data_IF_292347434881
#
_entry.id   IF_292347434881
#
_cell.length_a   1.000
_cell.length_b   1.000
_cell.length_c   1.000
_cell.angle_alpha   90.00
_cell.angle_beta   90.00
_cell.angle_gamma   90.00
#
_symmetry.space_group_name_H-M   'P 1'
#
loop_
_entity.id
_entity.type
_entity.pdbx_description
1 polymer ?
#
# COMPACT_ATOMS: atom_id res chain seq x y z
N UNK A 1 26.02 41.10 40.14
CA UNK A 1 27.80 40.65 39.70
C UNK A 1 27.36 39.54 39.63
N UNK A 2 27.43 38.84 38.32
CA UNK A 2 27.59 37.39 37.95
C UNK A 2 28.71 36.92 38.19
N UNK A 3 29.13 35.91 38.82
CA UNK A 3 30.20 35.41 38.71
C UNK A 3 30.05 34.24 37.79
N UNK A 4 31.28 34.06 36.92
CA UNK A 4 31.25 32.80 35.94
C UNK A 4 31.39 31.69 36.24
N UNK A 5 30.62 30.29 36.02
CA UNK A 5 30.34 29.22 36.69
C UNK A 5 31.72 28.91 35.73
N UNK A 6 32.69 27.78 36.73
CA UNK A 6 33.44 27.50 36.24
C UNK A 6 33.27 26.38 35.31
N UNK A 7 33.94 25.33 34.48
CA UNK A 7 34.19 24.30 33.48
C UNK A 7 33.85 23.30 34.62
N UNK A 8 34.40 23.47 35.36
CA UNK A 8 34.43 22.29 36.34
C UNK A 8 32.69 21.99 36.98
N UNK A 9 32.50 23.19 37.14
CA UNK A 9 31.57 22.87 37.93
C UNK A 9 29.99 22.18 36.61
N UNK A 10 30.45 22.90 35.35
CA UNK A 10 29.57 22.41 34.35
C UNK A 10 30.05 20.77 34.70
N UNK A 11 30.71 20.52 34.60
CA UNK A 11 30.85 19.17 34.06
C UNK A 11 30.37 18.20 35.64
N UNK A 12 30.72 18.95 36.69
CA UNK A 12 30.05 18.28 38.18
C UNK A 12 28.43 18.19 38.23
N UNK A 13 27.79 18.89 37.27
CA UNK A 13 26.19 19.17 37.87
C UNK A 13 25.76 18.29 36.41
N UNK A 14 26.74 17.96 35.46
CA UNK A 14 25.97 17.06 34.04
C UNK A 14 26.23 15.80 34.69
N UNK A 15 27.51 15.38 35.32
CA UNK A 15 27.84 13.93 35.74
C UNK A 15 26.68 13.67 36.84
N UNK A 16 26.02 14.46 37.83
CA UNK A 16 25.52 14.39 38.73
C UNK A 16 24.00 13.74 38.01
N UNK A 17 23.55 14.27 37.28
CA UNK A 17 22.18 14.36 35.83
C UNK A 17 22.27 12.93 34.98
N UNK A 18 23.73 12.49 34.64
CA UNK A 18 24.14 11.75 34.34
C UNK A 18 23.82 9.93 35.13
N UNK A 19 23.91 10.36 36.52
CA UNK A 19 24.28 9.25 37.37
C UNK A 19 23.03 9.09 38.06
N UNK A 20 22.08 10.12 37.91
CA UNK A 20 20.67 9.92 38.56
C UNK A 20 19.81 9.40 37.38
N UNK A 21 20.37 9.17 36.09
CA UNK A 21 19.53 8.51 34.88
C UNK A 21 19.75 7.44 34.81
N UNK A 22 21.01 6.85 35.83
CA UNK A 22 21.69 5.19 35.59
C UNK A 22 20.93 4.85 36.81
N UNK A 23 21.09 5.12 37.55
CA UNK A 23 19.92 4.64 39.02
C UNK A 23 18.66 4.16 38.98
N UNK A 24 17.97 4.74 37.75
CA UNK A 24 16.40 4.04 37.84
C UNK A 24 15.98 2.81 37.59
N UNK A 25 15.19 2.08 38.08
CA UNK A 25 15.20 0.91 37.27
C UNK A 25 14.90 1.01 36.08
N UNK A 26 15.49 -0.05 34.91
CA UNK A 26 15.38 0.20 33.24
C UNK A 26 14.02 0.21 33.22
N UNK A 27 13.43 0.97 33.22
CA UNK A 27 11.14 0.33 32.88
C UNK A 27 11.76 0.53 31.30
N UNK A 28 11.22 -0.93 30.88
CA UNK A 28 10.53 -1.93 29.44
C UNK A 28 10.49 -0.47 29.02
N UNK A 29 11.26 0.25 28.03
CA UNK A 29 11.59 1.28 27.23
C UNK A 29 10.94 0.77 25.64
N UNK A 30 10.43 -0.60 25.73
CA UNK A 30 9.70 -1.04 24.81
C UNK A 30 8.48 -2.92 25.26
N UNK A 31 7.85 -2.39 26.63
CA UNK A 31 6.92 -3.24 26.63
C UNK A 31 5.83 -2.76 26.95
N UNK A 32 4.51 -2.82 26.90
CA UNK A 32 3.31 -2.51 27.29
C UNK A 32 2.57 -1.10 26.37
N UNK A 33 2.09 -0.71 25.39
CA UNK A 33 1.02 -0.34 25.41
C UNK A 33 0.97 1.49 25.72
N UNK A 34 2.25 2.06 25.56
CA UNK A 34 1.83 3.62 25.65
C UNK A 34 1.48 4.52 24.16
N UNK A 35 0.07 3.95 23.82
CA UNK A 35 -0.60 4.99 22.70
C UNK A 35 -0.34 5.94 23.96
N UNK A 36 0.46 7.58 23.26
CA UNK A 36 -0.43 8.80 23.03
C UNK A 36 -1.31 8.72 22.47
N UNK A 37 -2.72 9.31 23.24
CA UNK A 37 -3.99 10.16 23.11
C UNK A 37 -4.74 9.26 22.92
N UNK A 38 -5.70 8.82 23.80
CA UNK A 38 -7.20 8.26 24.12
C UNK A 38 -7.86 8.83 22.88
N UNK A 39 -8.06 8.93 22.19
CA UNK A 39 -8.57 9.69 21.01
C UNK A 39 -9.72 8.29 20.72
N UNK A 40 -11.06 9.08 20.86
CA UNK A 40 -12.22 8.01 20.90
C UNK A 40 -12.11 6.92 19.34
N UNK A 41 -12.29 5.72 19.61
CA UNK A 41 -12.07 4.69 18.39
C UNK A 41 -13.10 4.85 17.87
N UNK A 42 -13.46 5.27 16.22
CA UNK A 42 -14.24 4.85 15.73
C UNK A 42 -14.79 3.68 15.07
N UNK A 43 -16.59 3.84 15.08
CA UNK A 43 -16.61 2.31 14.81
C UNK A 43 -16.03 1.49 13.51
N UNK A 44 -15.53 0.56 13.87
CA UNK A 44 -15.19 -0.32 12.53
C UNK A 44 -16.02 -0.90 11.67
N UNK A 45 -15.95 -0.05 10.00
CA UNK A 45 -16.93 -0.88 9.21
C UNK A 45 -16.59 -2.29 8.28
N UNK A 46 -15.03 -2.30 8.28
CA UNK A 46 -14.18 -3.53 7.58
C UNK A 46 -13.73 -4.15 9.09
N UNK A 47 -13.22 -5.40 8.38
CA UNK A 47 -12.48 -6.20 9.25
C UNK A 47 -10.88 -6.58 8.77
N UNK A 48 -10.95 -6.24 7.38
CA UNK A 48 -9.74 -6.61 6.25
C UNK A 48 -9.55 -5.46 4.92
N UNK A 49 -8.20 -5.75 5.00
CA UNK A 49 -8.35 -4.28 3.56
C UNK A 49 -7.20 -5.33 2.74
N UNK A 50 -7.72 -5.18 1.43
CA UNK A 50 -6.89 -5.22 0.42
C UNK A 50 -6.44 -4.49 -0.81
N UNK A 51 -5.22 -4.14 -0.88
CA UNK A 51 -4.74 -3.01 -1.80
C UNK A 51 -4.15 -3.52 -2.58
N UNK A 52 -4.64 -3.19 -4.06
CA UNK A 52 -4.41 -3.58 -5.17
C UNK A 52 -3.59 -2.30 -5.73
N UNK A 53 -2.16 -2.67 -5.53
CA UNK A 53 -0.95 -1.54 -5.95
C UNK A 53 -0.83 -1.60 -7.57
N UNK A 54 -0.98 -0.40 -8.09
CA UNK A 54 -0.41 0.11 -9.49
C UNK A 54 0.84 0.68 -9.78
N UNK A 55 1.91 0.15 -8.94
CA UNK A 55 3.00 1.13 -9.45
C UNK A 55 3.62 1.14 -10.50
N UNK A 56 3.96 2.78 -10.59
CA UNK A 56 4.15 3.20 -11.85
C UNK A 56 3.31 4.30 -12.12
N UNK A 57 2.78 4.80 -11.56
CA UNK A 57 1.73 6.50 -12.31
C UNK A 57 0.48 5.66 -12.88
N UNK A 58 -0.34 5.40 -12.27
CA UNK A 58 -1.41 4.90 -13.21
C UNK A 58 -2.68 6.06 -13.87
N UNK A 59 -2.51 6.27 -14.93
CA UNK A 59 -3.10 7.38 -15.39
C UNK A 59 -4.51 7.20 -15.53
N UNK A 60 -5.31 8.48 -14.59
CA UNK A 60 -6.44 8.51 -14.18
C UNK A 60 -7.68 8.98 -15.31
N UNK A 61 -6.95 9.42 -16.41
CA UNK A 61 -7.88 9.96 -17.57
C UNK A 61 -7.77 8.45 -18.64
N UNK A 62 -6.91 7.31 -18.48
CA UNK A 62 -6.89 6.41 -18.46
C UNK A 62 -7.58 5.09 -18.21
N UNK A 63 -7.70 5.27 -16.77
CA UNK A 63 -8.58 4.62 -16.17
C UNK A 63 -10.02 4.94 -15.41
N UNK A 64 -10.11 5.40 -14.95
CA UNK A 64 -11.82 5.67 -13.73
C UNK A 64 -12.16 7.05 -13.85
N UNK A 65 -11.62 7.78 -14.92
CA UNK A 65 -12.25 9.30 -14.63
C UNK A 65 -11.66 9.90 -16.34
N UNK A 66 -12.09 9.26 -17.06
CA UNK A 66 -11.38 9.32 -18.65
C UNK A 66 -11.93 11.01 -18.97
N UNK A 67 -11.40 11.27 -19.76
CA UNK A 67 -11.84 12.82 -20.30
C UNK A 67 -12.29 12.55 -21.92
N UNK A 68 -11.65 13.62 -22.41
CA UNK A 68 -12.41 13.81 -24.31
C UNK A 68 -11.28 12.77 -24.58
N UNK A 69 -11.71 11.75 -25.55
CA UNK A 69 -11.15 10.73 -26.65
C UNK A 69 -10.61 11.54 -27.27
N UNK A 70 -9.19 11.29 -27.67
CA UNK A 70 -8.86 11.85 -29.23
C UNK A 70 -8.18 10.93 -29.61
N UNK A 71 -8.87 10.33 -30.56
CA UNK A 71 -7.80 9.22 -31.70
C UNK A 71 -6.52 10.09 -32.04
N UNK A 72 -6.06 8.33 -32.39
CA UNK A 72 -4.67 9.12 -32.93
C UNK A 72 -4.75 9.39 -34.56
N UNK A 73 -4.09 10.90 -34.79
CA UNK A 73 -4.01 11.00 -36.03
C UNK A 73 -2.30 11.24 -35.81
N UNK A 74 -1.38 10.73 -36.91
CA UNK A 74 -0.04 11.35 -37.29
C UNK A 74 -0.10 13.15 -37.56
N UNK A 75 0.95 13.59 -36.84
CA UNK A 75 1.51 14.62 -36.70
C UNK A 75 0.04 15.64 -35.91
N UNK A 76 -0.43 15.21 -34.81
CA UNK A 76 -1.07 15.81 -33.91
C UNK A 76 -0.54 16.43 -33.18
N UNK A 77 -0.70 17.71 -32.76
CA UNK A 77 -0.38 18.54 -31.19
C UNK A 77 -0.86 17.80 -30.13
N UNK A 78 -0.09 17.05 -29.42
CA UNK A 78 -0.27 16.29 -28.14
C UNK A 78 -1.29 17.01 -26.77
N UNK A 79 -0.80 18.27 -27.66
CA UNK A 79 -2.02 19.20 -26.53
C UNK A 79 -3.62 18.83 -26.53
N UNK A 80 -3.81 18.04 -27.36
CA UNK A 80 -4.84 17.81 -27.86
C UNK A 80 -5.51 16.26 -27.60
N UNK A 81 -4.15 15.47 -26.69
CA UNK A 81 -4.84 14.19 -26.25
C UNK A 81 -4.87 14.16 -25.02
N UNK A 82 -5.91 14.26 -24.55
CA UNK A 82 -6.45 14.00 -22.77
C UNK A 82 -6.71 12.32 -22.25
N UNK A 83 -7.14 12.10 -23.45
CA UNK A 83 -7.32 10.71 -23.11
C UNK A 83 -7.45 9.73 -24.82
N UNK A 84 -6.38 8.45 -24.56
CA UNK A 84 -6.12 7.29 -25.56
C UNK A 84 -7.31 6.33 -25.78
N UNK A 85 -8.10 6.14 -24.70
CA UNK A 85 -9.10 5.50 -25.13
C UNK A 85 -10.61 6.22 -24.90
N UNK A 86 -12.05 5.63 -25.22
CA UNK A 86 -13.14 5.96 -25.25
C UNK A 86 -13.30 5.36 -23.53
N UNK A 87 -14.54 6.24 -23.16
CA UNK A 87 -15.17 6.01 -22.28
C UNK A 87 -16.54 5.26 -22.71
N UNK A 88 -16.13 4.41 -21.40
CA UNK A 88 -17.46 3.57 -21.40
C UNK A 88 -18.88 3.67 -19.83
N UNK A 89 -19.79 3.14 -20.62
CA UNK A 89 -20.98 2.77 -19.78
C UNK A 89 -20.66 1.86 -18.36
N UNK A 90 -21.05 2.35 -17.03
CA UNK A 90 -21.20 1.30 -16.10
C UNK A 90 -22.16 0.67 -15.60
N UNK A 91 -22.18 -0.02 -14.98
CA UNK A 91 -23.40 -0.45 -14.33
C UNK A 91 -24.19 0.63 -13.30
N UNK A 92 -23.33 2.02 -13.45
CA UNK A 92 -24.44 2.88 -12.48
C UNK A 92 -24.35 4.48 -13.44
N UNK A 93 -25.81 4.73 -13.99
CA UNK A 93 -25.66 6.05 -14.33
C UNK A 93 -25.14 6.84 -14.09
N UNK A 94 -24.13 7.82 -15.23
CA UNK A 94 -23.30 8.94 -15.36
C UNK A 94 -22.11 8.33 -14.22
N UNK A 95 -21.77 7.20 -14.36
CA UNK A 95 -20.41 6.89 -13.99
C UNK A 95 -19.69 6.38 -15.14
N UNK A 96 -18.69 6.59 -15.56
CA UNK A 96 -17.78 6.14 -16.87
C UNK A 96 -16.86 5.77 -16.10
N UNK A 97 -16.21 4.92 -17.16
CA UNK A 97 -14.81 4.54 -17.19
C UNK A 97 -13.84 4.43 -18.00
N UNK A 98 -12.67 4.41 -18.96
CA UNK A 98 -12.18 3.94 -19.48
C UNK A 98 -12.07 2.36 -20.60
N UNK A 99 -12.56 2.57 -21.86
CA UNK A 99 -12.68 0.89 -22.36
C UNK A 99 -11.40 0.32 -22.27
N UNK A 100 -11.78 -0.95 -21.99
CA UNK A 100 -10.81 -1.85 -21.78
C UNK A 100 -10.72 -2.18 -19.94
N UNK A 101 -11.68 -1.88 -19.71
CA UNK A 101 -12.14 -2.04 -17.83
C UNK A 101 -13.74 -2.53 -17.69
N UNK A 102 -14.06 -3.46 -18.86
CA UNK A 102 -15.18 -4.01 -19.28
C UNK A 102 -16.41 -5.09 -18.03
N UNK A 103 -15.53 -5.57 -17.30
CA UNK A 103 -15.52 -6.19 -16.67
C UNK A 103 -15.81 -5.69 -15.27
N UNK A 104 -14.80 -4.49 -14.44
CA UNK A 104 -14.86 -3.24 -13.28
C UNK A 104 -16.40 -2.39 -13.65
N UNK A 105 -16.38 -2.26 -15.12
CA UNK A 105 -18.04 -1.45 -15.43
C UNK A 105 -18.61 -1.97 -15.07
N UNK A 106 -19.22 -3.29 -14.86
CA UNK A 106 -20.53 -4.38 -14.57
C UNK A 106 -20.27 -4.44 -12.98
N UNK A 107 -19.51 -4.13 -12.16
CA UNK A 107 -19.44 -3.56 -10.68
C UNK A 107 -19.00 -2.77 -9.93
N UNK A 108 -19.30 -1.36 -10.84
CA UNK A 108 -19.14 -0.28 -10.49
C UNK A 108 -20.33 0.16 -9.48
N UNK A 109 -21.33 -0.35 -9.94
CA UNK A 109 -22.55 -0.13 -8.69
C UNK A 109 -21.84 -0.88 -7.19
N UNK A 110 -21.05 -1.65 -6.84
CA UNK A 110 -20.43 -1.99 -5.62
C UNK A 110 -19.75 -0.80 -5.65
N UNK A 111 -19.27 -0.10 -6.09
CA UNK A 111 -17.93 0.57 -6.10
C UNK A 111 -18.37 1.80 -5.60
N UNK A 112 -16.97 2.72 -4.79
CA UNK A 112 -16.98 3.85 -4.58
C UNK A 112 -15.83 4.70 -4.77
N UNK A 113 -15.67 5.68 -5.87
CA UNK A 113 -14.51 6.05 -6.52
C UNK A 113 -14.34 7.42 -6.25
N UNK A 114 -13.23 7.53 -6.29
CA UNK A 114 -12.19 8.62 -5.44
C UNK A 114 -11.52 9.76 -6.70
N UNK A 115 -12.25 10.70 -6.88
CA UNK A 115 -11.83 11.35 -8.25
C UNK A 115 -10.39 12.70 -7.72
N UNK A 116 -10.32 12.79 -6.63
CA UNK A 116 -10.12 14.07 -5.57
C UNK A 116 -8.65 13.63 -5.34
N UNK A 117 -8.04 12.40 -5.26
CA UNK A 117 -6.62 12.68 -5.03
C UNK A 117 -5.84 13.38 -5.50
N UNK A 118 -4.63 14.03 -4.54
CA UNK A 118 -3.72 14.84 -5.18
C UNK A 118 -2.28 13.95 -4.48
N UNK A 119 -1.56 13.71 -4.75
CA UNK A 119 0.06 13.09 -5.00
C UNK A 119 0.59 14.61 -3.79
N UNK A 120 1.58 14.28 -2.68
CA UNK A 120 2.01 15.38 -1.86
C UNK A 120 3.04 15.76 -2.66
N UNK A 121 3.32 17.46 -2.58
CA UNK A 121 5.04 17.91 -3.08
C UNK A 121 5.86 17.41 -2.26
N UNK A 122 6.80 16.56 -3.25
CA UNK A 122 7.96 16.06 -2.63
C UNK A 122 9.59 16.40 -2.88
N UNK A 123 9.30 17.86 -3.76
CA UNK A 123 10.20 18.37 -4.43
C UNK A 123 10.73 18.00 -5.94
N UNK A 124 10.94 16.65 -5.97
CA UNK A 124 11.14 15.72 -7.32
C UNK A 124 9.63 14.48 -7.22
N UNK A 125 9.27 14.82 -8.40
CA UNK A 125 8.46 13.78 -8.73
C UNK A 125 9.24 12.28 -9.26
N UNK A 126 9.36 11.43 -7.76
CA UNK A 126 10.01 10.23 -8.66
C UNK A 126 9.34 9.47 -8.10
N UNK A 127 8.96 7.79 -8.67
CA UNK A 127 8.13 6.99 -8.18
C UNK A 127 9.29 6.37 -6.92
N UNK A 128 10.11 6.16 -6.33
CA UNK A 128 10.80 6.24 -5.03
C UNK A 128 9.98 6.89 -4.39
N UNK A 129 10.09 7.42 -3.80
CA UNK A 129 9.67 8.59 -3.36
C UNK A 129 8.38 9.13 -2.41
N UNK A 130 7.31 9.13 -3.96
CA UNK A 130 6.33 8.82 -4.36
C UNK A 130 5.57 7.27 -3.53
N UNK A 131 6.30 6.62 -3.99
CA UNK A 131 5.59 4.97 -3.41
C UNK A 131 5.99 5.27 -1.75
N UNK A 132 7.12 5.50 -1.33
CA UNK A 132 7.58 5.82 0.08
C UNK A 132 6.76 6.38 0.65
N UNK A 133 6.03 7.55 0.60
CA UNK A 133 5.35 8.48 0.75
C UNK A 133 3.45 7.99 0.51
N UNK A 134 3.10 7.15 -0.22
CA UNK A 134 2.10 6.60 -0.29
C UNK A 134 1.46 5.29 0.57
N UNK A 135 2.96 4.67 1.06
CA UNK A 135 2.96 3.61 1.92
C UNK A 135 2.80 3.60 3.45
N UNK A 136 3.97 4.62 3.68
CA UNK A 136 4.17 5.09 4.84
C UNK A 136 3.46 6.32 6.02
N UNK A 137 2.69 7.11 4.40
CA UNK A 137 1.86 9.16 4.53
C UNK A 137 3.17 9.85 5.40
N UNK A 138 4.42 9.57 4.92
CA UNK A 138 5.49 10.47 5.51
C UNK A 138 6.28 11.04 3.97
N UNK A 139 7.01 11.60 3.63
CA UNK A 139 7.46 12.10 2.80
C UNK A 139 9.07 11.47 3.04
N UNK A 140 10.09 10.91 2.74
CA UNK A 140 11.56 10.44 2.64
C UNK A 140 12.46 12.09 2.41
N UNK A 141 13.14 12.11 2.92
CA UNK A 141 14.09 10.75 3.81
C UNK A 141 13.57 11.24 5.19
N UNK A 142 13.19 10.56 6.13
CA UNK A 142 13.30 10.35 7.41
C UNK A 142 14.56 9.91 8.40
N UNK A 143 14.20 10.36 9.06
CA UNK A 143 15.58 9.92 10.27
C UNK A 143 15.52 8.59 11.16
N UNK A 144 13.83 8.10 11.21
CA UNK A 144 13.44 7.15 11.61
C UNK A 144 12.56 6.17 10.41
N UNK A 145 13.11 5.25 10.26
CA UNK A 145 12.48 4.23 8.92
C UNK A 145 10.93 4.49 9.48
N UNK A 146 10.00 4.96 8.94
CA UNK A 146 8.76 4.89 8.93
C UNK A 146 7.68 3.70 8.50
N UNK A 147 6.94 3.03 9.49
CA UNK A 147 6.23 1.80 8.78
C UNK A 147 5.22 2.07 7.58
N UNK A 148 5.61 1.40 7.05
CA UNK A 148 4.19 0.81 6.02
C UNK A 148 2.65 0.67 6.77
N UNK A 149 1.93 1.50 6.46
CA UNK A 149 0.50 1.08 6.66
C UNK A 149 -0.03 -0.12 7.00
N UNK A 150 0.24 -1.25 5.87
CA UNK A 150 0.01 -2.69 6.77
C UNK A 150 0.82 -3.24 7.95
N UNK A 151 1.77 -2.42 8.08
CA UNK A 151 2.09 -2.89 9.36
C UNK A 151 2.24 -2.37 10.28
N UNK A 152 1.57 -0.97 10.36
CA UNK A 152 0.40 -0.19 11.49
C UNK A 152 -0.76 -1.21 11.61
N UNK A 153 -1.50 -1.32 10.40
CA UNK A 153 -2.70 -1.92 10.68
C UNK A 153 -2.29 -3.60 11.77
N UNK A 154 -1.30 -4.34 11.13
CA UNK A 154 -0.96 -5.03 11.81
C UNK A 154 -0.81 -5.45 13.33
N UNK A 155 0.40 -3.86 13.87
CA UNK A 155 0.53 -3.81 14.87
C UNK A 155 -0.32 -3.16 15.87
N UNK A 156 -1.56 -2.73 15.27
CA UNK A 156 -2.81 -2.34 16.09
C UNK A 156 -3.83 -3.53 16.53
N UNK A 157 -3.74 -4.23 15.02
CA UNK A 157 -5.42 -5.16 15.35
C UNK A 157 -4.94 -6.38 15.49
N UNK A 158 -3.36 -6.81 15.00
CA UNK A 158 -2.92 -8.19 14.81
C UNK A 158 -3.72 -9.11 13.69
N UNK A 159 -3.05 -10.31 13.62
CA UNK A 159 -4.43 -10.81 12.52
C UNK A 159 -5.59 -11.43 13.00
N UNK A 160 -6.67 -11.55 12.21
CA UNK A 160 -7.92 -12.31 12.52
C UNK A 160 -7.99 -14.08 12.91
N UNK A 161 -6.97 -14.32 12.40
CA UNK A 161 -6.84 -15.74 12.74
C UNK A 161 -5.45 -15.88 13.16
N UNK A 162 -5.16 -16.46 14.62
CA UNK A 162 -3.50 -16.30 15.04
C UNK A 162 -2.85 -17.00 14.34
N UNK A 163 -2.89 -17.73 13.35
CA UNK A 163 -2.17 -18.25 12.40
C UNK A 163 -1.80 -17.84 11.29
N UNK A 164 -2.57 -16.84 11.14
CA UNK A 164 -2.37 -15.77 9.62
C UNK A 164 -1.05 -14.60 9.72
N UNK A 165 -0.68 -14.84 8.82
CA UNK A 165 0.18 -12.87 8.97
C UNK A 165 -0.46 -11.93 8.83
N UNK A 166 -0.34 -11.18 10.11
CA UNK A 166 -1.59 -10.05 9.59
C UNK A 166 -1.25 -8.80 8.87
N UNK A 167 -0.15 -9.17 7.92
CA UNK A 167 0.19 -8.37 6.73
C UNK A 167 0.67 -9.13 5.73
N UNK A 168 0.24 -9.37 4.27
CA UNK A 168 0.94 -10.50 3.31
C UNK A 168 1.03 -9.19 2.14
N UNK A 169 2.19 -9.35 1.67
CA UNK A 169 2.27 -8.91 0.27
C UNK A 169 2.73 -9.87 -0.54
N UNK A 170 2.24 -9.38 -2.28
CA UNK A 170 1.85 -10.50 -2.74
C UNK A 170 1.95 -9.95 -4.35
N UNK A 171 3.13 -10.77 -4.62
CA UNK A 171 3.82 -10.08 -5.94
C UNK A 171 4.90 -8.84 -6.37
N UNK A 172 4.88 -8.57 -5.16
CA UNK A 172 6.68 -7.79 -5.27
C UNK A 172 7.90 -8.94 -5.04
N UNK A 173 9.50 -8.51 -6.16
CA UNK A 173 9.97 -9.35 -6.12
C UNK A 173 11.15 -8.20 -5.85
N UNK A 174 11.47 -7.62 -5.14
CA UNK A 174 12.49 -6.71 -4.79
C UNK A 174 13.89 -6.70 -5.98
N UNK A 175 13.70 -7.36 -7.35
CA UNK A 175 14.35 -7.59 -8.51
C UNK A 175 15.29 -6.40 -9.02
N UNK A 176 14.59 -5.11 -8.44
CA UNK A 176 14.51 -4.08 -9.25
C UNK A 176 15.43 -2.86 -8.76
N UNK A 177 16.20 -2.43 -9.52
CA UNK A 177 17.97 -1.70 -9.17
C UNK A 177 17.43 -0.29 -8.50
N UNK A 178 15.98 -0.03 -8.58
CA UNK A 178 15.92 1.54 -7.90
C UNK A 178 16.08 1.47 -6.36
N UNK A 179 17.08 2.03 -6.19
CA UNK A 179 17.51 2.56 -4.69
C UNK A 179 16.92 1.94 -3.38
N UNK A 180 17.32 1.91 -2.57
CA UNK A 180 17.20 1.24 -0.89
C UNK A 180 15.74 2.04 -0.72
N UNK A 181 15.08 3.02 -1.21
CA UNK A 181 14.19 3.50 -0.93
C UNK A 181 12.69 2.62 -1.16
N UNK A 182 12.72 2.22 -2.46
CA UNK A 182 11.81 1.19 -2.68
C UNK A 182 11.76 -0.02 -1.71
N UNK A 183 13.07 -0.25 -1.58
CA UNK A 183 12.87 -1.23 -0.16
C UNK A 183 12.08 -0.81 1.40
N UNK A 184 12.67 -0.02 1.45
CA UNK A 184 12.62 1.04 2.69
C UNK A 184 10.88 0.66 3.25
N UNK A 185 9.95 1.00 2.68
CA UNK A 185 8.77 0.95 2.75
C UNK A 185 8.41 -0.42 3.02
N UNK A 186 8.58 -1.50 2.16
CA UNK A 186 8.97 -2.63 2.82
C UNK A 186 8.72 -3.37 3.82
N UNK A 187 9.02 -2.87 5.17
CA UNK A 187 9.36 -3.27 6.52
C UNK A 187 8.28 -2.76 6.98
N UNK A 188 8.23 -3.11 8.35
CA UNK A 188 7.50 -2.34 9.62
C UNK A 188 8.53 -1.26 10.49
N UNK A 189 9.04 -0.93 9.53
CA UNK A 189 9.85 0.83 9.96
C UNK A 189 10.47 -0.06 11.37
N UNK A 190 10.33 1.13 12.60
CA UNK A 190 10.03 1.25 13.88
C UNK A 190 9.39 0.26 14.70
N UNK A 191 8.42 -0.71 14.35
CA UNK A 191 7.60 -1.33 15.04
C UNK A 191 7.75 -2.55 15.45
N UNK A 192 8.72 -3.43 14.37
CA UNK A 192 9.24 -4.59 14.86
C UNK A 192 9.20 -5.60 13.40
N UNK A 193 9.81 -6.40 13.57
CA UNK A 193 9.80 -7.03 11.64
C UNK A 193 8.66 -8.42 12.07
N UNK A 194 8.06 -8.56 13.33
CA UNK A 194 6.79 -9.61 13.46
C UNK A 194 5.74 -8.42 12.57
N UNK A 195 5.67 -7.09 12.75
CA UNK A 195 4.75 -6.25 12.19
C UNK A 195 4.85 -6.36 10.42
N UNK A 196 5.96 -6.68 9.77
CA UNK A 196 6.43 -7.29 9.06
C UNK A 196 6.00 -7.84 7.63
N UNK A 197 5.96 -7.58 6.35
CA UNK A 197 4.77 -8.23 5.31
C UNK A 197 5.46 -9.39 5.52
N UNK A 198 4.69 -10.53 5.64
CA UNK A 198 4.96 -11.61 5.02
C UNK A 198 4.90 -11.43 3.51
N UNK A 199 6.02 -11.78 2.71
CA UNK A 199 6.71 -12.17 0.78
C UNK A 199 5.55 -13.10 0.16
N UNK A 200 4.90 -12.94 -0.65
CA UNK A 200 4.64 -13.93 -1.73
C UNK A 200 4.90 -13.43 -3.08
N UNK A 201 6.19 -13.21 -3.89
CA UNK A 201 6.98 -12.80 -5.20
C UNK A 201 5.86 -13.59 -6.21
N UNK A 202 5.81 -15.22 -6.33
CA UNK A 202 4.65 -15.94 -7.07
C UNK A 202 3.20 -16.11 -6.45
N UNK A 203 2.60 -15.90 -6.79
CA UNK A 203 0.96 -16.98 -5.89
C UNK A 203 0.79 -17.71 -7.00
N UNK A 204 0.80 -18.10 -8.03
CA UNK A 204 1.18 -19.69 -8.13
C UNK A 204 1.85 -20.42 -7.44
N UNK A 205 2.84 -19.92 -6.96
CA UNK A 205 3.86 -21.37 -6.08
C UNK A 205 3.61 -20.66 -4.67
N UNK A 206 2.73 -19.81 -4.21
CA UNK A 206 2.55 -19.30 -2.81
C UNK A 206 2.84 -20.75 -1.71
N UNK A 207 2.00 -21.54 -1.76
CA UNK A 207 1.98 -22.90 -1.07
C UNK A 207 3.82 -23.21 -0.85
N UNK A 208 4.48 -22.96 -1.51
CA UNK A 208 6.04 -23.23 -1.51
C UNK A 208 6.48 -22.06 0.16
N UNK A 209 5.95 -21.20 -0.06
CA UNK A 209 6.17 -20.57 0.87
C UNK A 209 5.94 -20.84 2.37
N UNK A 210 4.73 -22.00 2.22
CA UNK A 210 4.39 -22.11 3.76
C UNK A 210 4.58 -23.83 3.87
N UNK A 211 5.27 -23.94 3.39
CA UNK A 211 5.79 -26.07 3.62
C UNK A 211 7.47 -25.71 4.30
N UNK A 212 7.60 -27.00 4.99
CA UNK A 212 8.99 -27.12 5.44
C UNK A 212 9.66 -27.47 4.21
N UNK A 213 11.00 -27.24 4.44
CA UNK A 213 11.59 -27.63 2.80
C UNK A 213 11.64 -28.68 2.89
N UNK A 214 12.09 -29.30 0.96
CA UNK A 214 11.65 -30.61 1.26
C UNK A 214 12.11 -31.30 1.37
N UNK A 215 11.99 -32.71 1.74
CA UNK A 215 12.43 -34.09 2.24
C UNK A 215 12.49 -33.79 4.14
N UNK A 216 11.73 -32.64 4.39
CA UNK A 216 12.40 -32.15 5.94
C UNK A 216 10.72 -33.01 6.42
N UNK A 217 10.51 -33.74 7.49
CA UNK A 217 9.35 -34.44 7.90
C UNK A 217 8.84 -33.13 9.42
N UNK A 218 7.35 -32.99 9.56
CA UNK A 218 6.97 -31.98 10.32
C UNK A 218 7.32 -32.39 11.71
N UNK A 219 7.95 -33.71 11.86
CA UNK A 219 8.50 -34.02 13.36
C UNK A 219 9.96 -33.23 13.41
N UNK A 220 10.70 -33.09 12.24
CA UNK A 220 12.26 -32.79 12.36
C UNK A 220 11.77 -31.67 11.89
N UNK A 221 11.23 -30.72 11.50
CA UNK A 221 10.67 -29.72 11.58
C UNK A 221 10.58 -28.68 12.90
N UNK A 222 10.14 -29.37 13.73
CA UNK A 222 9.68 -29.06 15.21
C UNK A 222 10.87 -29.34 15.82
N UNK A 223 11.34 -30.43 15.53
CA UNK A 223 12.62 -30.90 16.35
C UNK A 223 13.88 -29.96 16.35
N UNK A 224 14.05 -29.02 14.99
CA UNK A 224 15.07 -28.23 14.67
C UNK A 224 14.27 -26.87 15.40
N UNK A 225 12.88 -26.34 15.10
CA UNK A 225 12.47 -25.39 15.97
C UNK A 225 13.20 -25.30 17.71
N UNK A 226 12.75 -26.57 18.42
CA UNK A 226 13.06 -26.57 19.66
C UNK A 226 14.30 -26.60 19.40
N UNK A 227 15.39 -27.08 19.33
CA UNK A 227 16.75 -26.81 19.02
C UNK A 227 17.69 -25.31 18.92
N UNK A 228 16.27 -24.66 17.63
CA UNK A 228 16.76 -23.60 17.55
C UNK A 228 16.45 -22.53 18.81
N UNK A 229 15.35 -22.63 19.42
CA UNK A 229 15.09 -22.17 20.71
C UNK A 229 16.32 -21.74 21.56
N UNK A 230 16.78 -23.15 21.87
CA UNK A 230 17.82 -23.64 23.18
C UNK A 230 18.86 -22.81 22.35
N UNK A 231 19.40 -22.92 21.04
CA UNK A 231 20.48 -22.33 20.61
C UNK A 231 20.53 -20.86 21.07
N UNK A 232 19.65 -19.95 20.57
CA UNK A 232 19.24 -18.72 20.65
C UNK A 232 19.41 -18.10 22.16
N UNK A 233 18.78 -19.09 22.79
CA UNK A 233 18.39 -18.34 24.24
C UNK A 233 19.75 -18.21 24.72
N UNK A 234 20.62 -19.69 24.60
CA UNK A 234 22.25 -19.83 25.35
C UNK A 234 23.22 -19.06 24.42
N UNK A 235 22.83 -18.79 23.13
CA UNK A 235 23.93 -17.87 22.69
C UNK A 235 24.19 -16.50 23.59
N UNK A 236 25.84 -16.26 23.12
CA UNK A 236 26.28 -14.98 23.45
C UNK A 236 25.93 -13.66 22.77
N UNK A 237 25.36 -13.61 21.58
CA UNK A 237 24.73 -12.85 20.83
C UNK A 237 23.42 -12.65 21.49
N UNK A 238 22.96 -13.37 21.54
CA UNK A 238 21.41 -13.33 22.70
C UNK A 238 21.72 -12.23 23.64
N UNK A 239 22.57 -11.61 23.78
CA UNK A 239 23.20 -10.53 24.78
C UNK A 239 23.55 -9.10 23.96
N UNK A 240 23.77 -9.37 22.30
CA UNK A 240 24.04 -8.36 21.85
C UNK A 240 22.88 -7.43 21.03
N UNK A 241 22.47 -6.03 21.33
CA UNK A 241 21.19 -5.75 20.74
C UNK A 241 20.60 -5.46 21.45
N UNK A 242 19.39 -4.56 21.79
CA UNK A 242 18.47 -4.84 22.38
C UNK A 242 17.49 -5.65 22.49
N UNK A 243 16.58 -5.53 23.76
CA UNK A 243 15.77 -6.41 24.59
C UNK A 243 14.68 -6.76 23.35
N UNK A 244 14.00 -5.28 22.47
CA UNK A 244 13.12 -5.27 21.46
C UNK A 244 13.40 -6.18 20.42
N UNK A 245 14.82 -6.06 19.74
CA UNK A 245 15.15 -6.42 18.52
C UNK A 245 15.09 -7.94 19.03
N UNK A 246 16.06 -8.61 19.98
CA UNK A 246 15.64 -10.13 20.00
C UNK A 246 14.11 -10.34 20.44
N UNK A 247 13.33 -10.07 21.36
CA UNK A 247 12.11 -10.12 21.00
C UNK A 247 10.95 -10.34 19.81
N UNK A 248 11.68 -9.20 19.04
CA UNK A 248 10.94 -9.16 17.88
C UNK A 248 11.09 -10.45 16.77
N UNK A 249 12.79 -11.09 16.71
CA UNK A 249 13.14 -11.68 16.02
C UNK A 249 12.19 -12.99 16.71
N UNK A 250 11.74 -13.31 17.88
CA UNK A 250 11.34 -14.51 18.15
C UNK A 250 10.31 -14.49 18.10
N UNK A 251 9.25 -13.37 18.40
CA UNK A 251 8.09 -13.41 17.80
C UNK A 251 7.93 -14.16 16.13
N UNK A 252 8.64 -13.13 15.13
CA UNK A 252 8.50 -13.32 14.25
C UNK A 252 8.77 -15.23 13.55
N UNK A 253 10.50 -15.95 14.75
CA UNK A 253 9.81 -17.20 14.44
C UNK A 253 8.51 -17.90 14.78
N UNK A 254 8.22 -17.87 15.77
CA UNK A 254 6.86 -18.13 16.32
C UNK A 254 6.00 -17.95 15.30
N UNK A 255 5.37 -16.63 14.57
CA UNK A 255 4.36 -16.63 13.49
C UNK A 255 4.59 -17.66 12.36
N UNK A 256 6.13 -17.97 12.05
CA UNK A 256 6.20 -18.42 10.95
C UNK A 256 6.13 -19.97 11.31
N UNK A 257 6.60 -20.45 12.19
CA UNK A 257 6.30 -21.66 12.99
C UNK A 257 4.89 -22.13 13.10
N UNK A 258 3.99 -20.77 13.50
CA UNK A 258 2.92 -21.57 13.93
C UNK A 258 2.12 -21.22 12.69
N UNK A 259 2.26 -20.71 11.13
CA UNK A 259 1.88 -20.77 10.08
C UNK A 259 2.11 -22.62 9.48
N UNK A 260 2.92 -22.58 9.49
CA UNK A 260 3.76 -23.81 8.96
C UNK A 260 3.26 -24.89 9.80
N UNK A 261 2.36 -24.74 10.97
CA UNK A 261 2.49 -25.95 11.05
C UNK A 261 0.51 -25.71 11.60
N UNK A 262 -0.45 -25.10 10.81
CA UNK A 262 -1.67 -24.54 11.17
C UNK A 262 -2.40 -25.52 9.59
N UNK A 263 -3.64 -25.58 9.98
CA UNK A 263 -4.19 -26.31 8.79
C UNK A 263 -4.56 -24.77 7.69
N UNK A 264 -4.71 -23.62 8.22
CA UNK A 264 -4.65 -22.00 7.52
C UNK A 264 -3.69 -21.81 6.11
N UNK A 265 -2.55 -22.97 6.74
CA UNK A 265 -1.51 -23.12 5.53
C UNK A 265 -1.85 -23.48 4.25
N UNK A 266 -3.22 -23.96 4.05
CA UNK A 266 -4.18 -24.26 2.92
C UNK A 266 -4.85 -23.14 2.34
N UNK A 267 -4.71 -22.49 2.80
CA UNK A 267 -5.12 -21.00 2.07
C UNK A 267 -4.34 -20.59 1.25
N UNK A 268 -2.73 -21.24 1.21
CA UNK A 268 -2.14 -20.65 -0.08
C UNK A 268 -1.80 -21.68 -1.11
N UNK A 269 -2.93 -22.52 -1.08
CA UNK A 269 -2.64 -23.65 -2.01
C UNK A 269 -3.76 -22.97 -3.07
N UNK A 270 -3.41 -22.64 -3.93
CA UNK A 270 -4.74 -22.55 -5.34
C UNK A 270 -5.12 -23.83 -6.21
N UNK A 271 -4.48 -24.68 -5.97
CA UNK A 271 -4.87 -26.31 -6.50
C UNK A 271 -6.21 -26.44 -5.80
N UNK A 272 -6.64 -26.02 -4.44
CA UNK A 272 -8.13 -26.21 -4.30
C UNK A 272 -9.01 -25.86 -5.07
N UNK A 273 -8.90 -24.78 -5.70
CA UNK A 273 -9.58 -23.84 -6.22
C UNK A 273 -10.45 -24.51 -7.74
N UNK A 274 -11.75 -25.01 -7.89
CA UNK A 274 -12.19 -25.47 -8.79
C UNK A 274 -11.25 -25.11 -10.25
N UNK A 275 -11.51 -25.45 -11.58
CA UNK A 275 -10.65 -25.16 -13.08
C UNK A 275 -11.44 -23.68 -13.27
N UNK A 276 -12.65 -23.80 -13.12
CA UNK A 276 -13.30 -22.56 -13.73
C UNK A 276 -12.99 -21.13 -12.89
N UNK A 277 -12.96 -21.82 -11.37
CA UNK A 277 -12.65 -20.08 -10.82
C UNK A 277 -10.89 -20.04 -10.59
N UNK A 278 -9.98 -20.94 -10.87
CA UNK A 278 -8.76 -20.28 -11.28
C UNK A 278 -8.79 -19.62 -12.80
N UNK A 279 -9.38 -20.51 -13.76
CA UNK A 279 -9.25 -19.77 -14.91
C UNK A 279 -9.92 -18.25 -14.96
N UNK A 280 -11.09 -17.83 -14.31
CA UNK A 280 -11.56 -16.73 -14.27
C UNK A 280 -10.68 -15.60 -13.65
N UNK A 281 -9.51 -15.98 -12.43
CA UNK A 281 -8.97 -14.95 -12.43
C UNK A 281 -7.36 -15.00 -13.34
N UNK A 282 -7.47 -16.26 -14.04
CA UNK A 282 -5.41 -16.60 -14.46
C UNK A 282 -5.27 -15.38 -16.03
N UNK A 283 -5.19 -14.30 -15.47
CA UNK A 283 -4.59 -13.51 -16.26
C UNK A 283 -3.34 -13.23 -16.73
N UNK A 284 -2.57 -13.74 -15.30
CA UNK A 284 -1.02 -14.46 -14.91
C UNK A 284 -0.79 -14.00 -13.45
N UNK A 285 0.21 -13.39 -13.21
CA UNK A 285 0.74 -12.92 -11.75
C UNK A 285 -0.38 -11.93 -10.99
N UNK A 286 -0.87 -11.20 -11.62
CA UNK A 286 -1.69 -10.15 -10.87
C UNK A 286 -3.02 -10.73 -10.43
N UNK A 287 -3.55 -11.89 -11.92
CA UNK A 287 -4.99 -12.35 -11.32
C UNK A 287 -4.72 -13.23 -10.50
N UNK A 288 -3.98 -14.40 -10.73
CA UNK A 288 -3.73 -15.14 -9.21
C UNK A 288 -3.35 -14.80 -8.04
N UNK A 289 -2.39 -13.47 -7.96
CA UNK A 289 -2.60 -12.75 -6.65
C UNK A 289 -3.97 -12.31 -5.74
N UNK A 290 -5.09 -11.98 -7.22
CA UNK A 290 -6.48 -11.59 -6.44
C UNK A 290 -7.52 -13.00 -5.82
N UNK A 291 -7.18 -14.21 -6.88
CA UNK A 291 -7.21 -15.05 -5.85
C UNK A 291 -6.93 -15.36 -4.92
N UNK A 292 -5.51 -15.23 -4.59
CA UNK A 292 -4.91 -15.86 -3.50
C UNK A 292 -5.40 -14.90 -2.30
N UNK A 293 -5.71 -13.83 -2.48
CA UNK A 293 -5.63 -12.45 -1.72
C UNK A 293 -7.28 -12.89 -1.30
N UNK A 294 -8.38 -13.28 -2.42
CA UNK A 294 -9.48 -13.55 -1.69
C UNK A 294 -9.46 -14.82 -0.83
N UNK A 295 -8.83 -15.71 -0.97
CA UNK A 295 -8.46 -17.09 0.05
C UNK A 295 -8.00 -16.25 1.49
N UNK A 296 -6.88 -15.94 1.04
CA UNK A 296 -6.24 -15.43 2.39
C UNK A 296 -7.43 -14.52 3.46
N UNK A 297 -8.21 -13.78 2.92
CA UNK A 297 -9.59 -12.92 3.13
C UNK A 297 -10.17 -13.77 4.09
N UNK A 298 -10.73 -14.99 3.63
CA UNK A 298 -11.47 -16.19 3.78
C UNK A 298 -10.99 -17.11 5.15
N UNK A 299 -9.56 -17.03 5.09
CA UNK A 299 -8.50 -17.59 6.56
C UNK A 299 -7.81 -16.15 7.06
N UNK A 300 -8.75 -15.91 7.78
CA UNK A 300 -8.49 -14.13 8.22
C UNK A 300 -7.35 -13.70 8.15
N UNK A 301 -6.88 -13.16 7.05
CA UNK A 301 -5.77 -12.52 6.74
C UNK A 301 -6.08 -10.82 6.98
N UNK A 302 -5.60 -10.18 7.86
CA UNK A 302 -6.12 -8.78 7.85
C UNK A 302 -5.55 -8.14 7.02
N UNK A 303 -4.48 -7.69 6.66
CA UNK A 303 -4.08 -6.67 5.89
C UNK A 303 -3.61 -7.29 4.46
N UNK A 304 -3.62 -7.03 3.27
CA UNK A 304 -3.18 -7.51 1.94
C UNK A 304 -2.72 -6.85 0.93
N UNK A 305 -1.60 -6.50 0.57
CA UNK A 305 -1.33 -5.80 -0.59
C UNK A 305 -0.75 -6.67 -1.68
N UNK A 306 -1.55 -6.51 -3.16
CA UNK A 306 -1.26 -7.36 -4.40
C UNK A 306 -0.42 -5.78 -4.94
N UNK A 307 0.73 -6.25 -5.79
CA UNK A 307 0.98 -5.22 -6.71
C UNK A 307 1.11 -5.87 -8.20
N UNK A 308 1.27 -4.82 -9.30
CA UNK A 308 1.55 -5.03 -10.36
C UNK A 308 3.01 -4.98 -10.63
N UNK A 309 3.92 -4.74 -9.50
CA UNK A 309 4.87 -4.57 -9.29
C UNK A 309 5.93 -3.22 -10.30
N UNK A 310 6.03 -2.35 -9.32
CA UNK A 310 6.85 -1.00 -10.12
C UNK A 310 8.06 -1.48 -10.79
N UNK A 311 8.00 -1.25 -12.54
CA UNK A 311 9.38 -1.59 -12.85
C UNK A 311 9.95 -0.58 -13.65
N UNK A 312 11.00 0.26 -13.37
CA UNK A 312 11.12 1.60 -14.31
C UNK A 312 11.11 1.59 -15.97
N UNK A 313 10.08 1.85 -16.32
CA UNK A 313 9.76 2.07 -17.50
C UNK A 313 9.20 1.09 -18.18
N UNK A 314 8.51 0.26 -16.85
CA UNK A 314 7.83 -1.00 -17.30
C UNK A 314 6.44 -0.31 -16.91
N UNK A 315 5.87 -1.81 -17.33
CA UNK A 315 4.03 -1.65 -16.67
C UNK A 315 3.40 -0.03 -16.42
N UNK A 316 2.85 0.36 -15.18
CA UNK A 316 2.42 1.32 -15.53
C UNK A 316 3.34 2.64 -15.26
N UNK A 317 4.55 2.29 -15.68
CA UNK A 317 5.58 3.42 -16.02
C UNK A 317 5.70 3.52 -17.82
N UNK A 318 4.64 4.38 -17.95
CA UNK A 318 4.48 4.38 -19.54
C UNK A 318 5.24 5.65 -19.90
N UNK A 319 6.44 6.06 -20.11
CA UNK A 319 7.07 7.29 -20.64
C UNK A 319 7.26 6.73 -22.31
N UNK A 320 6.86 6.21 -22.46
CA UNK A 320 6.76 5.58 -24.05
C UNK A 320 5.81 4.71 -24.49
N UNK A 321 4.84 4.36 -25.41
CA UNK A 321 4.22 3.52 -25.71
C UNK A 321 2.79 3.33 -24.87
N UNK A 322 2.19 4.05 -24.50
CA UNK A 322 1.60 4.14 -23.32
C UNK A 322 0.29 3.67 -23.60
N UNK A 323 -0.03 3.94 -24.83
CA UNK A 323 -1.52 3.70 -25.30
C UNK A 323 -1.65 1.82 -25.80
N UNK A 324 -0.71 1.33 -26.07
CA UNK A 324 -0.07 0.22 -26.63
C UNK A 324 -0.21 -0.79 -24.89
N UNK A 325 0.64 -0.34 -24.35
CA UNK A 325 0.78 -0.71 -22.99
C UNK A 325 -0.27 -0.89 -22.17
N UNK A 326 -0.86 0.00 -21.96
CA UNK A 326 -2.22 0.23 -21.43
C UNK A 326 -3.44 -0.58 -21.83
N UNK A 327 -3.29 -0.61 -22.59
CA UNK A 327 -4.50 -1.77 -23.33
C UNK A 327 -4.13 -3.28 -22.65
N UNK A 328 -2.95 -3.48 -22.94
CA UNK A 328 -2.34 -5.06 -21.73
C UNK A 328 -2.72 -4.50 -20.64
N UNK A 329 -2.06 -3.92 -20.14
CA UNK A 329 -2.46 -3.64 -18.77
C UNK A 329 -3.83 -3.84 -17.86
N UNK A 330 -4.73 -3.04 -18.77
CA UNK A 330 -6.10 -3.19 -18.76
C UNK A 330 -6.98 -4.78 -18.70
N UNK A 331 -6.38 -5.35 -19.69
CA UNK A 331 -6.58 -7.03 -19.70
C UNK A 331 -6.23 -7.50 -18.51
N UNK A 332 -4.98 -7.03 -18.29
CA UNK A 332 -4.67 -7.79 -16.90
C UNK A 332 -5.06 -7.78 -15.94
N UNK A 333 -5.58 -6.46 -15.56
CA UNK A 333 -6.52 -6.14 -14.26
C UNK A 333 -8.12 -6.66 -14.27
N UNK A 334 -8.70 -5.96 -15.52
CA UNK A 334 -9.91 -5.86 -15.34
C UNK A 334 -10.95 -7.01 -14.76
N UNK A 335 -10.54 -8.21 -15.21
CA UNK A 335 -11.57 -9.54 -15.19
C UNK A 335 -11.16 -9.93 -13.65
N UNK A 336 -9.73 -9.73 -13.25
CA UNK A 336 -9.82 -10.34 -11.73
C UNK A 336 -10.43 -9.52 -10.88
N UNK A 337 -10.35 -8.14 -10.97
CA UNK A 337 -10.72 -6.95 -9.67
C UNK A 337 -11.91 -7.25 -9.92
N UNK A 338 -12.81 -7.29 -11.54
CA UNK A 338 -14.03 -7.70 -11.45
C UNK A 338 -14.74 -8.81 -10.39
N UNK A 339 -13.99 -10.16 -10.77
CA UNK A 339 -14.07 -11.46 -9.98
C UNK A 339 -14.18 -11.39 -8.35
N UNK A 340 -12.72 -10.44 -7.81
CA UNK A 340 -12.65 -10.70 -6.65
C UNK A 340 -13.77 -10.04 -5.62
N UNK A 341 -13.97 -9.05 -6.22
CA UNK A 341 -15.43 -8.36 -5.89
C UNK A 341 -16.79 -8.94 -5.90
N UNK A 342 -16.97 -9.58 -7.04
CA UNK A 342 -18.26 -10.78 -7.07
C UNK A 342 -18.15 -11.92 -6.25
N UNK A 343 -17.13 -12.84 -6.00
CA UNK A 343 -16.53 -13.39 -4.94
C UNK A 343 -16.70 -13.71 -3.49
N UNK A 344 -16.30 -12.27 -3.44
CA UNK A 344 -16.17 -11.90 -2.00
C UNK A 344 -17.53 -11.46 -1.38
N UNK A 345 -18.63 -10.94 -2.48
CA UNK A 345 -19.65 -10.22 -2.38
C UNK A 345 -20.83 -11.61 -2.17
N UNK A 346 -20.46 -12.81 -3.18
CA UNK A 346 -21.00 -14.37 -2.79
C UNK A 346 -20.72 -15.18 -1.61
N UNK A 347 -20.02 -14.95 -0.69
CA UNK A 347 -19.16 -15.49 0.42
C UNK A 347 -19.73 -14.74 1.53
N UNK A 348 -20.56 -13.05 1.36
CA UNK A 348 -20.86 -12.49 2.57
C UNK A 348 -19.19 -11.50 3.06
N UNK A 349 -18.11 -11.48 2.47
CA UNK A 349 -17.49 -10.83 2.55
C UNK A 349 -17.14 -9.72 2.26
N UNK A 350 -17.72 -9.32 1.29
CA UNK A 350 -17.25 -8.07 0.78
C UNK A 350 -17.38 -6.71 1.40
N UNK A 351 -18.46 -6.55 2.17
CA UNK A 351 -19.45 -5.48 3.55
C UNK A 351 -18.19 -4.97 4.44
N UNK A 352 -17.54 -6.78 4.50
CA UNK A 352 -16.11 -6.06 5.82
C UNK A 352 -14.84 -6.54 5.40
N UNK A 353 -14.87 -6.67 4.09
CA UNK A 353 -13.21 -6.16 3.36
C UNK A 353 -13.21 -5.07 2.48
N UNK A 354 -12.35 -4.09 2.93
CA UNK A 354 -12.20 -2.88 2.25
C UNK A 354 -11.69 -3.43 1.05
N UNK A 355 -11.20 -2.98 0.06
CA UNK A 355 -10.52 -2.91 -1.57
C UNK A 355 -10.12 -1.56 -1.62
N UNK A 356 -9.45 -1.30 -2.05
CA UNK A 356 -8.63 -0.05 -2.49
C UNK A 356 -7.40 -0.37 -3.77
N UNK A 357 -7.96 0.00 -4.54
CA UNK A 357 -7.09 -0.05 -6.16
C UNK A 357 -6.60 1.63 -6.42
N UNK A 358 -5.23 1.58 -5.91
CA UNK A 358 -4.40 3.00 -6.14
C UNK A 358 -3.30 2.94 -7.06
N UNK A 359 -2.49 4.00 -7.13
CA UNK A 359 -1.18 4.56 -7.70
C UNK A 359 -0.06 5.48 -6.43
N UNK A 360 0.53 6.28 -6.89
CA UNK A 360 1.10 6.80 -6.12
C UNK A 360 1.30 8.35 -6.53
N UNK A 361 0.90 8.45 -8.07
CA UNK A 361 0.43 9.52 -8.47
C UNK A 361 -0.15 9.43 -10.01
N UNK A 362 -1.00 10.35 -10.97
CA UNK A 362 -1.38 10.12 -11.96
C UNK A 362 -0.73 10.21 -13.32
N UNK A 363 -0.89 10.08 -14.71
CA UNK A 363 -0.16 10.56 -15.91
C UNK A 363 -0.98 11.65 -16.37
N UNK A 364 -0.26 12.32 -17.07
CA UNK A 364 -0.80 13.76 -18.14
C UNK A 364 0.28 13.26 -19.37
N UNK A 365 -0.37 13.68 -21.07
CA UNK A 365 0.08 13.70 -22.22
C UNK A 365 1.87 15.09 -22.27
N UNK A 366 1.12 16.47 -21.28
CA UNK A 366 2.20 17.42 -21.42
C UNK A 366 2.80 18.09 -20.18
N UNK A 367 1.78 17.75 -19.18
CA UNK A 367 2.01 18.65 -17.55
C UNK A 367 3.19 17.19 -17.01
N UNK A 368 3.78 17.70 -16.39
CA UNK A 368 5.06 17.37 -15.36
C UNK A 368 4.31 18.39 -14.06
N UNK A 369 3.87 17.13 -13.09
CA UNK A 369 3.92 17.92 -11.75
C UNK A 369 1.93 18.33 -11.84
N UNK A 370 2.20 19.50 -11.06
CA UNK A 370 0.56 20.64 -11.33
C UNK A 370 1.22 21.37 -11.97
N UNK A 371 0.17 22.68 -12.25
CA UNK A 371 0.13 24.21 -12.26
C UNK A 371 1.34 24.86 -11.44
N UNK A 372 0.98 24.91 -10.11
CA UNK A 372 1.39 25.56 -9.21
C UNK A 372 2.96 25.23 -8.81
N UNK A 373 3.31 23.87 -9.04
CA UNK A 373 4.64 23.38 -8.68
C UNK A 373 5.96 23.35 -10.10
N UNK A 374 7.09 23.67 -9.96
CA UNK A 374 7.88 24.36 -11.01
C UNK A 374 8.85 23.10 -10.52
N UNK A 375 8.46 21.93 -11.41
CA UNK A 375 9.42 20.46 -11.51
C UNK A 375 10.15 20.57 -13.07
N UNK A 376 11.07 19.89 -13.43
CA UNK A 376 11.96 19.64 -14.36
C UNK A 376 11.26 18.78 -15.05
N UNK A 377 10.87 19.22 -16.07
CA UNK A 377 10.37 17.81 -17.46
C UNK A 377 11.49 16.64 -16.87
N UNK A 378 11.12 15.26 -16.84
CA UNK A 378 12.00 14.46 -16.73
C UNK A 378 11.82 13.73 -18.38
N UNK A 379 10.48 13.67 -18.82
CA UNK A 379 10.72 13.28 -20.30
C UNK A 379 10.19 14.30 -21.36
N UNK A 380 11.08 14.40 -22.63
CA UNK A 380 10.52 15.38 -23.74
C UNK A 380 9.38 14.99 -24.43
N UNK A 381 8.41 15.41 -24.72
CA UNK A 381 7.32 15.50 -25.73
C UNK A 381 7.19 16.16 -27.04
N UNK A 382 7.57 15.22 -28.09
CA UNK A 382 7.94 16.13 -29.54
C UNK A 382 6.63 17.19 -29.71
N UNK A 383 6.68 18.00 -30.06
CA UNK A 383 6.01 19.03 -30.80
C UNK A 383 4.58 18.53 -31.49
N UNK A 384 4.78 17.44 -32.07
CA UNK A 384 3.42 16.58 -33.01
C UNK A 384 4.20 14.86 -32.85
N UNK A 385 2.78 14.43 -33.09
CA UNK A 385 3.33 12.68 -32.74
C UNK A 385 3.12 12.43 -33.65
N UNK A 386 4.26 12.18 -34.41
CA UNK A 386 5.05 11.37 -35.59
C UNK A 386 4.37 10.02 -35.67
N UNK A 387 4.66 9.36 -34.84
CA UNK A 387 4.55 7.79 -34.19
C UNK A 387 3.63 7.24 -33.19
N UNK A 388 2.67 6.43 -33.14
CA UNK A 388 2.22 5.50 -32.21
C UNK A 388 2.77 5.51 -30.62
N UNK A 389 3.99 5.28 -30.89
CA UNK A 389 5.03 4.96 -29.28
C UNK A 389 4.94 6.46 -28.54
N UNK A 390 4.63 6.96 -29.33
CA UNK A 390 4.54 9.34 -28.59
C UNK A 390 2.97 9.16 -28.28
N UNK A 391 2.09 8.72 -28.46
CA UNK A 391 0.57 8.66 -28.03
C UNK A 391 0.33 8.00 -26.64
N UNK A 392 0.52 8.62 -25.89
CA UNK A 392 -0.20 8.06 -24.01
C UNK A 392 0.06 9.48 -23.50
N UNK A 393 0.10 9.09 -22.02
CA UNK A 393 0.13 9.41 -20.79
C UNK A 393 1.85 9.34 -20.66
N UNK A 394 2.84 9.97 -20.40
CA UNK A 394 3.89 9.92 -20.40
C UNK A 394 4.44 10.81 -19.35
N UNK A 395 3.97 12.25 -18.96
CA UNK A 395 4.38 12.88 -18.09
C UNK A 395 3.89 12.57 -16.37
N UNK A 396 4.39 12.81 -15.18
CA UNK A 396 4.46 12.31 -13.87
C UNK A 396 2.81 13.39 -13.84
N UNK A 397 2.11 13.03 -13.14
CA UNK A 397 1.03 14.09 -13.01
C UNK A 397 0.31 14.49 -11.64
N UNK A 398 1.27 15.05 -10.61
CA UNK A 398 0.50 15.04 -9.10
C UNK A 398 -1.05 15.86 -8.59
N UNK A 399 -1.69 16.39 -9.70
CA UNK A 399 -2.67 17.58 -9.92
C UNK A 399 -3.73 16.79 -9.33
N UNK A 400 -3.90 15.94 -9.76
CA UNK A 400 -5.56 14.46 -9.64
C UNK A 400 -4.86 13.61 -10.36
N UNK A 401 -5.68 12.25 -9.39
CA UNK A 401 -5.41 10.98 -9.57
C UNK A 401 -6.82 10.28 -9.17
N UNK A 402 -7.50 9.04 -9.49
CA UNK A 402 -8.03 7.96 -9.24
C UNK A 402 -7.77 7.03 -8.28
N UNK A 403 -8.57 7.10 -6.96
CA UNK A 403 -8.79 5.74 -5.85
C UNK A 403 -10.52 4.86 -6.35
N UNK A 404 -10.11 3.70 -6.74
CA UNK A 404 -11.63 2.54 -6.68
C UNK A 404 -11.32 2.03 -5.59
N UNK A 405 -12.44 1.76 -4.80
CA UNK A 405 -12.94 1.45 -3.96
C UNK A 405 -13.89 0.66 -3.58
N UNK A 406 -13.62 -0.62 -2.98
CA UNK A 406 -15.14 -1.67 -2.70
C UNK A 406 -15.74 -1.70 -1.37
N UNK A 407 -16.64 -2.38 -0.84
CA UNK A 407 -16.78 -2.98 0.72
C UNK A 407 -16.93 -2.39 1.66
N UNK A 408 -16.34 -2.47 2.13
CA UNK A 408 -15.48 -2.29 4.05
C UNK A 408 -16.70 -1.18 4.46
N UNK A 409 -17.86 -1.08 4.01
CA UNK A 409 -19.06 0.01 4.58
C UNK A 409 -19.11 1.49 4.08
N UNK A 410 -18.38 1.44 3.00
CA UNK A 410 -18.48 2.33 1.50
C UNK A 410 -19.63 2.93 0.68
N UNK A 411 -20.16 3.74 0.69
CA UNK A 411 -21.42 4.14 -0.53
C UNK A 411 -21.18 3.28 -1.67
N UNK A 412 -22.16 2.56 -2.19
CA UNK A 412 -21.94 1.82 -3.04
C UNK A 412 -22.32 2.59 -4.01
N UNK A 413 -22.00 2.20 -5.79
CA UNK A 413 -22.52 3.55 -7.03
C UNK A 413 -22.08 5.03 -6.64
N UNK A 414 -21.30 5.45 -5.40
CA UNK A 414 -20.85 6.27 -5.41
C UNK A 414 -19.64 6.79 -6.02
N UNK A 415 -19.87 8.60 -6.78
CA UNK A 415 -18.21 8.99 -7.04
C UNK A 415 -17.97 10.51 -5.75
N UNK A 416 -16.64 10.35 -5.34
CA UNK A 416 -16.08 11.20 -4.12
C UNK A 416 -15.53 12.80 -5.14
N UNK A 417 -15.30 13.86 -5.55
CA UNK A 417 -14.80 14.46 -6.47
C UNK A 417 -14.96 14.62 -7.44
N UNK A 418 -14.61 15.79 -8.12
CA UNK A 418 -14.59 16.71 -9.32
C UNK A 418 -13.09 16.49 -9.90
N UNK A 419 -12.67 16.65 -11.30
CA UNK A 419 -11.49 17.09 -12.05
C UNK A 419 -12.22 17.80 -13.31
N UNK A 420 -11.27 18.23 -13.95
CA UNK A 420 -11.73 19.35 -14.44
C UNK A 420 -11.65 18.45 -15.97
N UNK A 421 -12.81 18.97 -17.28
CA UNK A 421 -12.42 17.77 -18.58
C UNK A 421 -11.87 18.79 -19.53
N UNK A 422 -11.13 19.46 -18.86
CA UNK A 422 -9.65 20.35 -19.93
C UNK A 422 -8.84 20.63 -19.20
N UNK A 423 -7.43 21.02 -20.04
CA UNK A 423 -6.01 20.87 -19.24
C UNK A 423 -6.60 21.87 -18.28
N UNK A 424 -5.65 22.11 -17.40
CA UNK A 424 -4.79 21.31 -16.51
C UNK A 424 -6.34 20.27 -15.80
N UNK A 425 -6.04 19.17 -15.69
CA UNK A 425 -6.78 18.34 -15.45
C UNK A 425 -6.98 17.83 -13.92
N UNK A 426 -6.69 19.02 -13.44
CA UNK A 426 -6.62 19.07 -11.91
C UNK A 426 -7.52 18.68 -10.97
N UNK A 427 -8.07 18.41 -9.87
CA UNK A 427 -8.90 17.91 -9.06
C UNK A 427 -9.72 19.71 -8.81
N UNK A 428 -10.88 20.03 -9.05
CA UNK A 428 -11.89 21.07 -8.63
C UNK A 428 -12.85 21.18 -7.36
N UNK A 429 -13.06 19.55 -6.87
CA UNK A 429 -13.78 19.42 -5.56
C UNK A 429 -13.29 17.94 -5.57
N UNK A 430 -13.68 18.36 -3.59
CA UNK A 430 -13.55 16.66 -3.43
C UNK A 430 -12.07 16.52 -3.28
N UNK A 431 -10.84 17.20 -2.95
CA UNK A 431 -9.68 16.77 -3.06
C UNK A 431 -9.33 16.30 -1.63
N UNK A 432 -8.71 15.40 -1.78
CA UNK A 432 -7.48 14.31 -0.64
C UNK A 432 -6.40 13.84 -1.10
N UNK A 433 -5.26 13.94 0.39
CA UNK A 433 -4.05 13.59 -0.26
C UNK A 433 -3.94 12.17 0.45
N UNK A 434 -2.79 12.24 0.70
CA UNK A 434 -2.34 10.28 0.72
C UNK A 434 -2.73 10.26 2.39
N UNK A 435 -2.83 11.05 3.24
CA UNK A 435 -2.84 11.21 4.72
C UNK A 435 -4.29 11.07 4.69
N UNK A 436 -5.54 11.56 4.10
CA UNK A 436 -6.71 11.49 4.38
C UNK A 436 -6.90 10.04 4.15
N UNK A 437 -6.27 9.44 2.73
CA UNK A 437 -6.55 8.29 2.19
C UNK A 437 -6.60 7.18 3.43
N UNK A 438 -5.39 7.19 4.02
CA UNK A 438 -4.77 6.21 5.14
C UNK A 438 -5.40 6.89 6.09
N UNK A 439 -6.01 7.76 7.11
CA UNK A 439 -6.99 7.99 7.83
C UNK A 439 -8.53 7.51 7.36
N UNK A 440 -8.97 7.30 6.27
CA UNK A 440 -10.25 6.85 5.67
C UNK A 440 -9.90 5.28 5.71
N UNK A 441 -8.73 4.67 5.54
CA UNK A 441 -8.40 3.26 6.02
C UNK A 441 -8.66 2.96 7.24
N UNK A 442 -8.07 3.71 8.08
CA UNK A 442 -7.47 3.46 9.67
C UNK A 442 -9.01 3.64 10.35
N UNK A 443 -10.21 4.74 9.72
CA UNK A 443 -11.16 5.01 10.20
C UNK A 443 -12.12 3.54 10.67
N UNK A 444 -12.36 3.03 9.02
CA UNK A 444 -12.42 2.14 8.16
C UNK A 444 -12.16 0.92 9.17
N UNK A 445 -10.99 0.58 9.66
CA UNK A 445 -10.67 -0.71 10.59
C UNK A 445 -11.05 -0.15 11.98
N UNK A 446 -11.29 0.71 12.38
CA UNK A 446 -11.46 1.02 13.82
C UNK A 446 -10.44 1.89 14.55
N UNK A 447 -8.90 2.30 13.67
CA UNK A 447 -8.14 2.24 14.12
C UNK A 447 -8.85 4.26 14.18
N UNK A 448 -7.92 5.11 15.12
CA UNK A 448 -8.18 6.12 14.90
C UNK A 448 -6.73 7.14 14.27
N UNK A 449 -7.14 7.90 13.17
CA UNK A 449 -6.50 8.56 12.62
C UNK A 449 -5.04 9.68 13.23
N UNK A 450 -5.57 9.44 14.82
CA UNK A 450 -4.89 10.74 15.57
C UNK A 450 -3.83 9.46 16.14
N UNK A 451 -3.91 8.19 16.23
CA UNK A 451 -3.22 7.08 17.44
C UNK A 451 -1.70 7.14 16.54
N UNK A 452 -1.05 7.80 18.03
CA UNK A 452 0.68 7.84 17.83
C UNK A 452 1.25 6.12 18.81
N UNK A 453 2.37 6.61 18.35
CA UNK A 453 3.37 5.47 19.02
C UNK A 453 4.25 6.24 19.85
N UNK A 454 4.99 5.69 20.80
CA UNK A 454 6.19 6.35 21.39
C UNK A 454 7.39 5.69 20.93
N UNK A 455 8.07 6.69 20.63
CA UNK A 455 9.08 6.49 19.96
C UNK A 455 10.26 6.98 20.54
N UNK A 456 11.20 6.61 21.26
CA UNK A 456 12.51 7.47 21.99
C UNK A 456 11.81 8.88 22.78
N UNK A 457 10.69 8.33 23.21
CA UNK A 457 9.62 9.33 24.11
C UNK A 457 9.72 11.01 23.27
N UNK A 458 9.17 10.17 22.12
CA UNK A 458 8.03 11.31 21.28
C UNK A 458 7.30 10.54 20.05
N UNK A 459 5.89 11.11 19.88
CA UNK A 459 4.74 10.48 19.58
C UNK A 459 5.61 10.08 17.60
N UNK A 460 4.91 8.98 17.10
CA UNK A 460 4.81 8.81 15.99
C UNK A 460 3.51 8.68 15.46
N UNK A 461 3.41 9.47 15.31
CA UNK A 461 1.56 8.86 14.99
C UNK A 461 1.32 8.38 13.29
N UNK A 462 0.20 7.69 13.56
CA UNK A 462 -0.32 6.49 11.87
C UNK A 462 -0.51 7.28 10.63
N UNK A 463 -0.82 8.40 11.33
CA UNK A 463 -1.18 9.55 9.81
C UNK A 463 -0.10 10.98 9.69
N UNK A 464 0.26 11.38 9.07
CA UNK A 464 1.42 12.93 9.77
C UNK A 464 0.93 13.41 10.53
N UNK A 465 1.87 13.63 11.70
CA UNK A 465 1.02 14.75 12.89
C UNK A 465 -0.34 14.40 13.25
N UNK A 466 -0.93 13.16 13.31
CA UNK A 466 -1.98 13.45 13.59
C UNK A 466 -3.09 13.68 12.67
N UNK A 467 -2.53 14.60 11.71
CA UNK A 467 -4.28 15.50 11.11
C UNK A 467 -4.60 14.76 9.80
N UNK A 468 -3.82 13.59 9.53
CA UNK A 468 -4.80 13.02 8.59
C UNK A 468 -6.71 12.91 8.91
N UNK A 469 -7.44 13.23 7.83
CA UNK A 469 -9.09 13.35 7.90
C UNK A 469 -9.52 12.32 7.31
N UNK A 470 -10.23 11.42 7.94
CA UNK A 470 -11.08 10.77 6.90
C UNK A 470 -12.29 11.42 5.73
N UNK A 471 -12.39 10.59 4.88
CA UNK A 471 -13.25 11.16 3.73
C UNK A 471 -14.91 10.36 4.22
N UNK A 472 -15.29 11.06 5.20
CA UNK A 472 -16.11 10.91 6.43
C UNK A 472 -17.69 10.63 5.07
N UNK A 473 -17.24 11.48 3.95
CA UNK A 473 -18.95 11.66 2.90
C UNK A 473 -19.07 9.84 2.33
N UNK A 474 -18.10 9.47 2.12
CA UNK A 474 -18.26 7.95 1.70
C UNK A 474 -18.47 6.81 2.42
N UNK A 475 -18.87 7.19 3.42
CA UNK A 475 -19.17 5.74 4.50
C UNK A 475 -20.98 5.95 4.64
N UNK A 476 -21.10 4.89 4.42
CA UNK A 476 -22.98 4.25 4.47
C UNK A 476 -23.41 4.98 5.78
#
# INVERSE_FOLDING_TARGET
MNTPTSRRSFLQTSAATLSALAAGPARQILGDDATVASAAKPKATADSVIVLWMGGGMAHTETFDPKKYTPYEKGMSPDRVLSTFPAIDTAVDNIKISQGLENVAKVMDRACLLRGYTAGDLGFILHSRHQYHWHTGYAPPQTVAAPHLGSVIARTLGPRDPAMPAFIDIGQRFDLGEGEELKAFHTAGFLGSEHGPFLIPYPDQALTSVQPPAGMSVERFKARYKAYKQLAAESPIAKLGSDYQRESLERSLENAYRLLSSPAAKAFDLSQESKQKFDAYNTGRFGLGCLLARRLVESGARFIELTTEYIPFLNWDTHDNGHTRLADLKKLIDRPIAQLVLDLEERGLLDRTLIVLASEFSRDMVMEGRPEQAVQDQVQVPAKIEELKFYGMHRHFTGAGSVLMFGGGLKKGHVHGVTADERPVTTISGRFTIEDLHATIYRSLGISPSLAYEIESRPFYVTRDGLGKPIESIFA
#
